data_IF_751356707473
#
_entry.id   IF_751356707473
#
_cell.length_a   1.000
_cell.length_b   1.000
_cell.length_c   1.000
_cell.angle_alpha   90.00
_cell.angle_beta   90.00
_cell.angle_gamma   90.00
#
_symmetry.space_group_name_H-M   'P 1'
#
loop_
_entity.id
_entity.type
_entity.pdbx_description
1 polymer ?
#
# COMPACT_ATOMS: atom_id res chain seq x y z
N UNK A 1 10.97 -6.58 -7.73
CA UNK A 1 10.30 -5.52 -8.70
C UNK A 1 10.52 -4.16 -8.52
N UNK A 2 10.53 -3.19 -9.33
CA UNK A 2 10.40 -1.51 -9.41
C UNK A 2 9.15 -1.49 -8.61
N UNK A 3 8.60 -0.39 -7.84
CA UNK A 3 7.53 0.02 -7.37
C UNK A 3 6.47 0.22 -8.71
N UNK A 4 5.36 -0.25 -8.46
CA UNK A 4 4.19 -0.59 -9.76
C UNK A 4 2.88 -0.18 -9.39
N UNK A 5 1.75 0.21 -10.22
CA UNK A 5 0.67 0.34 -9.60
C UNK A 5 0.03 -0.75 -10.16
N UNK A 6 -1.25 -1.26 -9.64
CA UNK A 6 -2.08 -2.20 -10.22
C UNK A 6 -3.19 -1.36 -11.50
N UNK A 7 -2.95 -2.72 -12.36
CA UNK A 7 -3.62 -1.90 -13.68
C UNK A 7 -4.89 -1.94 -13.50
N UNK A 8 -5.71 -2.46 -12.74
CA UNK A 8 -6.86 -2.26 -12.19
C UNK A 8 -7.62 -0.80 -11.86
N UNK A 9 -6.09 -0.50 -10.53
CA UNK A 9 -6.61 0.69 -10.24
C UNK A 9 -7.01 1.92 -11.33
N UNK A 10 -5.43 1.78 -12.37
CA UNK A 10 -5.93 2.60 -13.38
C UNK A 10 -6.85 3.11 -14.14
N UNK A 11 -7.48 1.61 -14.18
CA UNK A 11 -8.80 2.07 -14.99
C UNK A 11 -9.99 2.47 -13.96
N UNK A 12 -10.15 2.04 -13.00
CA UNK A 12 -11.32 2.54 -12.19
C UNK A 12 -10.90 3.95 -11.37
N UNK A 13 -9.75 4.76 -11.58
CA UNK A 13 -9.53 6.41 -11.77
C UNK A 13 -9.80 6.86 -12.78
N UNK A 14 -9.39 6.15 -13.82
CA UNK A 14 -10.01 7.06 -15.57
C UNK A 14 -11.41 6.98 -15.49
N UNK A 15 -12.05 5.69 -14.91
CA UNK A 15 -13.30 5.82 -14.94
C UNK A 15 -14.32 6.77 -14.32
N UNK A 16 -13.68 6.96 -13.01
CA UNK A 16 -14.20 8.05 -11.41
C UNK A 16 -14.65 7.16 -10.86
N UNK A 17 -13.99 6.24 -10.65
CA UNK A 17 -14.38 5.07 -9.46
C UNK A 17 -14.18 5.63 -8.51
N UNK A 18 -13.25 5.64 -8.17
CA UNK A 18 -12.13 6.02 -7.00
C UNK A 18 -11.65 7.94 -6.70
N UNK A 19 -11.40 8.34 -5.74
CA UNK A 19 -11.73 9.20 -5.71
C UNK A 19 -10.47 10.02 -4.66
N UNK A 20 -9.39 9.47 -5.03
CA UNK A 20 -8.34 9.47 -3.82
C UNK A 20 -8.35 10.66 -2.60
N UNK A 21 -8.11 11.68 -2.41
CA UNK A 21 -8.52 12.55 -1.66
C UNK A 21 -9.70 12.42 -0.41
N UNK A 22 -11.06 11.48 -1.25
CA UNK A 22 -12.01 11.47 -0.12
C UNK A 22 -12.28 10.24 0.26
N UNK A 23 -11.98 9.08 -0.53
CA UNK A 23 -11.65 7.70 -0.55
C UNK A 23 -10.64 7.61 1.15
N UNK A 24 -10.95 6.35 1.48
CA UNK A 24 -10.36 5.99 2.69
C UNK A 24 -9.68 5.15 2.14
N UNK A 25 -8.08 5.63 2.26
CA UNK A 25 -7.10 5.18 1.60
C UNK A 25 -6.24 4.13 2.42
N UNK A 26 -5.54 3.14 2.54
CA UNK A 26 -4.94 2.05 3.52
C UNK A 26 -3.58 1.66 3.02
N UNK A 27 -2.54 1.58 3.85
CA UNK A 27 -1.67 0.58 3.74
C UNK A 27 -1.29 -0.39 4.47
N UNK A 28 -0.42 -1.45 3.92
CA UNK A 28 -0.45 -2.44 4.81
C UNK A 28 1.29 -3.01 4.21
N UNK A 29 1.67 -3.50 5.28
CA UNK A 29 3.21 -4.03 5.22
C UNK A 29 2.92 -5.65 4.25
N UNK A 30 3.87 -6.20 4.02
CA UNK A 30 3.61 -7.26 2.80
C UNK A 30 5.02 -7.99 3.28
N UNK A 31 4.60 -9.44 3.47
CA UNK A 31 5.50 -10.26 3.66
C UNK A 31 5.49 -10.83 1.74
N UNK A 32 6.55 -10.73 1.42
CA UNK A 32 6.69 -11.35 -0.21
C UNK A 32 7.19 -12.71 -0.85
N UNK A 33 7.73 -13.54 0.84
CA UNK A 33 7.13 -15.06 1.02
C UNK A 33 5.79 -15.46 0.66
N UNK A 34 4.95 -14.44 0.94
CA UNK A 34 3.28 -15.46 0.88
C UNK A 34 2.66 -14.55 -0.07
N UNK A 35 3.47 -13.01 -0.32
CA UNK A 35 2.31 -12.43 -1.60
C UNK A 35 3.32 -11.99 -2.80
N UNK A 36 3.39 -12.51 -4.39
CA UNK A 36 4.05 -11.61 -5.47
C UNK A 36 3.14 -11.32 -5.95
N UNK A 37 3.29 -9.63 -6.18
CA UNK A 37 2.31 -9.28 -6.75
C UNK A 37 1.90 -9.82 -8.78
N UNK A 38 0.93 -9.35 -8.99
CA UNK A 38 0.05 -10.08 -10.08
C UNK A 38 -0.31 -8.51 -10.68
N UNK A 39 -0.58 -8.16 -12.03
CA UNK A 39 -1.07 -7.05 -12.72
C UNK A 39 -2.41 -7.25 -12.90
N UNK A 40 -2.99 -8.79 -12.61
CA UNK A 40 -4.40 -9.02 -12.72
C UNK A 40 -5.08 -8.82 -11.31
N UNK A 41 -4.37 -8.70 -10.08
CA UNK A 41 -5.39 -8.51 -8.97
C UNK A 41 -5.61 -7.23 -8.65
N UNK A 42 -6.69 -7.38 -7.98
CA UNK A 42 -7.64 -5.65 -8.17
C UNK A 42 -8.38 -5.12 -6.95
N UNK A 43 -8.29 -6.10 -5.79
CA UNK A 43 -8.87 -6.07 -4.81
C UNK A 43 -8.49 -7.01 -4.10
N UNK A 44 -8.21 -6.16 -2.44
CA UNK A 44 -7.48 -6.75 -0.94
C UNK A 44 -7.64 -7.97 -0.98
N UNK A 45 -8.44 -8.82 -1.00
CA UNK A 45 -9.00 -10.25 -1.42
C UNK A 45 -7.93 -11.06 -2.19
N UNK A 46 -7.25 -10.32 -3.20
CA UNK A 46 -5.98 -11.18 -3.79
C UNK A 46 -5.07 -10.99 -2.78
N UNK A 47 -4.64 -10.07 -2.01
CA UNK A 47 -3.74 -10.30 -1.14
C UNK A 47 -4.33 -10.84 -0.07
N UNK A 48 -3.45 -12.52 0.52
CA UNK A 48 -3.75 -13.80 1.23
C UNK A 48 -3.47 -12.66 2.69
N UNK A 49 -4.57 -13.24 3.70
CA UNK A 49 -4.37 -12.38 5.29
C UNK A 49 -3.51 -12.45 5.74
N UNK A 50 -2.51 -13.94 5.44
CA UNK A 50 -1.32 -14.17 5.96
C UNK A 50 -0.15 -13.58 5.85
N UNK A 51 -0.23 -12.91 4.01
CA UNK A 51 1.01 -11.61 3.81
C UNK A 51 1.16 -10.82 4.43
N UNK A 52 -0.40 -9.95 5.04
CA UNK A 52 -0.35 -8.55 5.83
C UNK A 52 0.35 -8.76 7.24
N UNK A 53 1.33 -8.52 7.48
CA UNK A 53 1.77 -8.65 8.61
C UNK A 53 1.90 -7.17 9.45
N UNK A 54 1.00 -6.09 9.06
CA UNK A 54 0.89 -5.30 10.19
C UNK A 54 -1.11 -4.96 10.02
N UNK A 55 -1.42 -4.01 10.98
CA UNK A 55 -2.77 -3.70 11.37
C UNK A 55 -2.49 -2.45 9.82
N UNK A 56 -3.51 -2.30 9.50
CA UNK A 56 -3.56 -1.18 8.08
C UNK A 56 -3.79 -0.13 8.61
N UNK A 57 -2.21 1.23 7.93
CA UNK A 57 -3.05 2.55 9.02
C UNK A 57 -3.20 3.41 7.33
N UNK A 58 -4.07 4.16 7.85
CA UNK A 58 -4.48 5.17 6.89
C UNK A 58 -3.46 6.32 6.29
N UNK A 59 -3.61 6.49 5.36
CA UNK A 59 -2.82 7.72 4.65
C UNK A 59 -3.62 8.88 5.12
N UNK A 60 -3.06 9.83 5.61
CA UNK A 60 -3.78 11.10 6.31
C UNK A 60 -3.24 12.29 5.52
N UNK A 61 -3.31 13.72 5.10
CA UNK A 61 -2.89 14.71 4.60
C UNK A 61 -2.75 14.31 3.01
N UNK A 62 -3.35 13.67 2.52
CA UNK A 62 -3.40 13.04 1.03
C UNK A 62 -3.32 14.55 0.01
N UNK A 63 -2.79 14.43 -0.70
CA UNK A 63 -2.20 15.71 -1.54
C UNK A 63 -2.70 15.18 -3.14
N UNK A 64 -3.03 15.69 -4.07
CA UNK A 64 -2.35 15.45 -4.91
C UNK A 64 -2.14 16.83 -6.54
N UNK A 65 -0.82 16.86 -6.59
CA UNK A 65 -0.14 17.97 -7.24
C UNK A 65 0.44 17.31 -8.60
N UNK A 66 0.10 17.79 -9.98
CA UNK A 66 0.48 17.31 -11.18
C UNK A 66 0.78 16.18 -10.98
N UNK A 67 -0.56 15.53 -11.21
CA UNK A 67 -0.24 14.12 -11.04
C UNK A 67 0.42 13.22 -10.29
N UNK A 68 0.70 14.03 -9.32
CA UNK A 68 1.62 12.86 -7.99
C UNK A 68 0.92 13.16 -6.79
N UNK A 69 0.36 11.66 -6.60
CA UNK A 69 -0.11 11.58 -4.96
C UNK A 69 1.01 11.68 -3.81
N UNK A 70 0.83 12.28 -3.24
CA UNK A 70 1.50 12.25 -1.65
C UNK A 70 1.00 12.57 -0.63
N UNK A 71 1.56 11.74 0.91
CA UNK A 71 0.56 12.01 2.24
C UNK A 71 1.47 12.03 2.84
N UNK A 72 0.89 12.44 4.44
CA UNK A 72 1.75 12.03 5.33
C UNK A 72 2.68 11.10 5.71
N UNK A 73 3.79 10.87 6.53
CA UNK A 73 4.44 9.37 6.94
C UNK A 73 3.25 8.58 7.62
N UNK A 74 3.66 7.64 7.97
CA UNK A 74 2.76 6.19 8.55
C UNK A 74 4.16 5.48 9.42
N UNK A 75 3.17 5.26 10.56
CA UNK A 75 3.93 4.70 11.73
C UNK A 75 2.73 3.07 11.89
N UNK A 76 3.62 2.31 11.49
CA UNK A 76 3.01 0.65 11.93
C UNK A 76 3.76 0.22 12.98
N UNK A 77 2.26 0.28 14.29
CA UNK A 77 3.01 0.20 15.63
C UNK A 77 2.88 -1.56 16.26
N UNK A 78 3.96 -1.57 17.00
CA UNK A 78 4.20 -3.15 17.59
C UNK A 78 4.14 -4.30 16.42
N UNK A 79 4.68 -4.04 15.36
CA UNK A 79 4.35 -5.22 13.98
C UNK A 79 5.28 -6.28 14.48
N UNK A 80 4.50 -7.58 14.33
CA UNK A 80 5.15 -8.77 14.77
C UNK A 80 6.28 -9.44 13.91
N UNK A 81 7.13 -9.92 14.75
CA UNK A 81 8.10 -10.83 13.92
C UNK A 81 8.01 -11.70 13.70
N UNK A 82 9.21 -12.52 12.60
CA UNK A 82 8.98 -13.62 12.31
C UNK A 82 8.91 -13.61 10.31
N UNK A 83 7.88 -12.72 9.95
CA UNK A 83 8.05 -12.54 8.80
C UNK A 83 9.01 -11.19 8.38
N UNK A 84 9.48 -11.45 6.50
CA UNK A 84 10.53 -11.05 5.95
C UNK A 84 9.53 -9.14 5.67
N UNK A 85 9.04 -8.52 6.18
CA UNK A 85 8.54 -7.26 4.96
C UNK A 85 9.40 -6.86 4.20
N UNK A 86 8.56 -7.21 2.92
CA UNK A 86 9.24 -7.09 1.63
C UNK A 86 9.08 -5.44 0.53
N UNK A 87 7.23 -5.36 1.00
CA UNK A 87 6.62 -4.39 -0.11
C UNK A 87 5.49 -3.42 0.91
N UNK A 88 5.01 -2.74 0.91
CA UNK A 88 3.97 -2.23 1.34
C UNK A 88 2.87 -2.05 -0.25
N UNK A 89 1.84 -2.06 0.47
CA UNK A 89 0.26 -2.15 -0.88
C UNK A 89 -0.39 -1.52 0.15
N UNK A 90 -0.59 -0.15 -0.69
CA UNK A 90 -1.82 1.00 -0.54
C UNK A 90 -2.84 0.91 -1.78
N UNK A 91 -3.97 0.45 -1.09
CA UNK A 91 -5.57 0.01 -1.31
C UNK A 91 -6.32 0.90 -0.87
N UNK A 92 -7.61 1.36 -1.71
CA UNK A 92 -9.06 1.62 -0.77
C UNK A 92 -10.28 1.19 -0.14
N UNK A 93 -10.01 0.79 1.27
CA UNK A 93 -10.46 0.44 2.19
C UNK A 93 -11.91 0.76 2.01
N UNK A 94 -12.80 0.09 0.97
CA UNK A 94 -14.63 -0.10 1.57
C UNK A 94 -15.23 -0.82 3.02
N UNK A 95 -14.05 -1.60 3.36
CA UNK A 95 -14.63 -2.09 4.76
C UNK A 95 -14.99 -3.47 4.29
N UNK A 96 -14.91 -4.10 2.95
CA UNK A 96 -14.71 -5.30 2.27
C UNK A 96 -13.77 -5.90 1.53
N UNK A 97 -13.08 -6.52 1.75
CA UNK A 97 -11.77 -7.25 0.87
C UNK A 97 -11.65 -7.23 -0.65
N UNK A 98 -13.04 -8.27 -0.72
CA UNK A 98 -13.05 -8.04 -2.22
C UNK A 98 -13.80 -7.10 -3.18
N UNK A 99 -14.10 -5.61 -2.30
CA UNK A 99 -14.54 -4.20 -2.79
C UNK A 99 -13.52 -3.39 -2.36
N UNK A 100 -12.65 -3.55 -1.93
CA UNK A 100 -11.53 -2.60 -1.63
C UNK A 100 -10.11 -2.69 -2.71
N UNK A 101 -10.26 -1.72 -4.13
CA UNK A 101 -9.14 -1.49 -4.82
C UNK A 101 -7.73 -1.53 -4.26
N UNK A 102 -6.99 -2.42 -4.77
CA UNK A 102 -5.11 -2.56 -4.46
C UNK A 102 -5.03 -1.03 -5.43
N UNK A 103 -4.08 0.07 -4.78
CA UNK A 103 -3.55 1.27 -5.64
C UNK A 103 -1.99 0.73 -6.31
N UNK A 104 -0.91 0.58 -5.20
CA UNK A 104 0.25 0.45 -5.26
C UNK A 104 0.92 -0.57 -4.83
N UNK A 105 2.36 -1.10 -5.29
CA UNK A 105 2.82 -2.17 -4.29
C UNK A 105 3.83 -1.18 -4.74
N UNK A 106 4.77 -1.09 -3.35
CA UNK A 106 6.02 -0.15 -3.55
C UNK A 106 7.03 -1.69 -2.29
N UNK A 107 7.51 -1.61 -3.39
CA UNK A 107 8.83 -2.51 -3.06
C UNK A 107 10.35 -2.11 -2.69
N UNK A 108 10.53 -0.90 -3.38
CA UNK A 108 11.54 -0.17 -3.21
C UNK A 108 11.84 1.11 -2.52
N UNK A 109 12.31 1.11 -1.26
CA UNK A 109 12.21 2.07 0.01
C UNK A 109 13.72 2.00 0.67
N UNK A 110 13.91 3.01 1.62
CA UNK A 110 14.98 2.47 2.58
C UNK A 110 14.50 1.41 3.28
N UNK A 111 15.77 0.52 3.63
CA UNK A 111 15.33 -0.64 4.76
C UNK A 111 14.40 -1.48 4.58
N UNK A 112 13.67 -1.56 3.16
CA UNK A 112 13.08 -3.19 2.59
C UNK A 112 14.20 -3.90 1.95
N UNK A 113 14.52 -4.59 2.23
CA UNK A 113 13.76 -5.84 3.14
C UNK A 113 13.37 -5.88 4.79
N UNK A 114 12.98 -5.90 5.81
CA UNK A 114 13.03 -5.94 7.28
C UNK A 114 11.97 -6.94 7.52
N UNK A 115 12.97 -7.50 9.03
CA UNK A 115 12.46 -8.19 10.02
C UNK A 115 11.99 -7.62 10.75
N UNK A 116 10.47 -7.78 11.46
CA UNK A 116 9.95 -6.55 12.31
C UNK A 116 10.70 -7.69 13.51
N UNK A 117 10.16 -6.57 14.59
CA UNK A 117 10.92 -7.26 16.05
C UNK A 117 9.97 -6.88 17.26
N UNK A 118 8.80 -6.65 17.10
CA UNK A 118 7.54 -6.24 17.58
C UNK A 118 7.66 -4.90 17.67
N UNK A 119 8.34 -4.06 17.62
CA UNK A 119 8.60 -2.73 17.41
C UNK A 119 7.93 -1.64 16.63
N UNK A 120 8.09 -0.97 16.79
CA UNK A 120 7.03 0.33 15.43
C UNK A 120 7.98 0.59 14.13
N UNK A 121 7.54 0.07 12.80
CA UNK A 121 7.85 0.93 11.76
C UNK A 121 7.58 2.03 11.11
N UNK A 122 8.36 3.10 10.59
CA UNK A 122 8.21 3.97 10.76
C UNK A 122 8.03 3.86 8.75
N UNK A 123 7.22 4.51 8.05
CA UNK A 123 6.81 4.80 6.41
C UNK A 123 7.32 6.60 6.18
N UNK A 124 8.48 6.19 5.62
CA UNK A 124 8.73 7.99 5.11
C UNK A 124 8.31 7.93 3.79
N UNK A 125 7.93 8.56 3.00
CA UNK A 125 7.50 8.94 1.82
C UNK A 125 8.50 9.64 1.59
N UNK A 126 8.53 9.68 -0.21
CA UNK A 126 9.69 10.30 -0.83
C UNK A 126 9.44 12.04 -0.98
N UNK A 127 10.08 13.05 -0.72
CA UNK A 127 9.65 14.25 -0.76
C UNK A 127 9.08 14.86 -2.86
N UNK A 128 9.69 13.74 -3.49
CA UNK A 128 8.81 13.14 -4.73
C UNK A 128 7.35 12.85 -4.50
N UNK A 129 7.07 12.42 -3.58
CA UNK A 129 5.58 11.85 -3.56
C UNK A 129 5.45 10.55 -3.43
N UNK A 130 4.21 9.63 -3.29
CA UNK A 130 4.18 8.16 -3.29
C UNK A 130 4.66 7.71 -4.54
N UNK A 131 3.99 8.34 -5.61
CA UNK A 131 3.35 7.53 -7.41
C UNK A 131 2.85 8.79 -8.29
N UNK A 132 3.35 8.86 -9.48
CA UNK A 132 2.93 9.55 -10.18
C UNK A 132 2.18 9.21 -11.33
N UNK A 133 1.20 9.63 -11.86
CA UNK A 133 0.29 8.89 -13.15
C UNK A 133 1.05 9.44 -14.54
#
# INVERSE_FOLDING_TARGET
MANALYPKFKEALLAGDIDIPEDSVRAVLIDVSEYTFSATHDALNDVSAGARISGPQPLASKTILNGTLDAANLTFPAVPGGAVVGAVIIYVDTGTESTSPLIAYIDTGSNLPITPNGGDINLNWSESGIFSL
#
